data_IF_680255787171
#
_entry.id   IF_680255787171
#
_cell.length_a   1.000
_cell.length_b   1.000
_cell.length_c   1.000
_cell.angle_alpha   90.00
_cell.angle_beta   90.00
_cell.angle_gamma   90.00
#
_symmetry.space_group_name_H-M   'P 1'
#
loop_
_entity.id
_entity.type
_entity.pdbx_description
1 polymer ?
#
# COMPACT_ATOMS: atom_id res chain seq x y z
N UNK A 1 35.37 -48.18 23.77
CA UNK A 1 35.78 -46.92 23.25
C UNK A 1 34.74 -46.75 22.07
N UNK A 2 34.34 -45.42 22.42
CA UNK A 2 33.96 -44.17 20.91
C UNK A 2 33.53 -45.17 19.90
N UNK A 3 32.16 -44.84 19.63
CA UNK A 3 32.04 -43.40 18.69
C UNK A 3 30.08 -43.61 19.14
N UNK A 4 29.78 -42.22 20.25
CA UNK A 4 28.48 -41.47 19.57
C UNK A 4 28.46 -40.80 18.56
N UNK A 5 27.65 -41.47 17.11
CA UNK A 5 27.59 -40.68 16.30
C UNK A 5 26.31 -39.86 16.87
N UNK A 6 26.65 -38.41 16.73
CA UNK A 6 26.02 -37.12 17.02
C UNK A 6 25.50 -36.55 15.19
N UNK A 7 24.18 -36.98 15.48
CA UNK A 7 23.21 -35.89 14.78
C UNK A 7 22.83 -36.57 13.07
N UNK A 8 22.41 -37.69 12.89
CA UNK A 8 21.43 -37.70 12.04
C UNK A 8 19.95 -37.28 12.60
N UNK A 9 19.81 -36.41 12.16
CA UNK A 9 18.17 -35.67 12.98
C UNK A 9 16.94 -36.37 12.11
N UNK A 10 16.04 -36.69 12.27
CA UNK A 10 14.82 -37.25 11.85
C UNK A 10 13.90 -36.21 11.22
N UNK A 11 14.39 -35.09 12.02
CA UNK A 11 13.53 -33.71 11.55
C UNK A 11 14.04 -32.27 10.84
N UNK A 12 13.59 -31.57 10.20
CA UNK A 12 14.31 -30.32 9.56
C UNK A 12 14.44 -29.45 10.89
N UNK A 13 15.64 -28.81 10.86
CA UNK A 13 16.13 -27.73 11.83
C UNK A 13 15.69 -25.99 11.08
N UNK A 14 15.61 -25.27 11.71
CA UNK A 14 15.38 -24.13 11.75
C UNK A 14 16.03 -23.36 10.80
N UNK A 15 17.83 -23.98 11.02
CA UNK A 15 18.68 -23.71 9.83
C UNK A 15 18.18 -24.22 8.57
N UNK A 16 18.15 -25.71 8.42
CA UNK A 16 17.99 -26.67 7.49
C UNK A 16 16.23 -25.21 6.67
N UNK A 17 15.33 -24.72 7.26
CA UNK A 17 14.53 -24.28 6.84
C UNK A 17 15.08 -22.69 6.33
N UNK A 18 15.64 -21.63 7.12
CA UNK A 18 16.07 -20.99 6.62
C UNK A 18 16.87 -20.77 5.42
N UNK A 19 17.76 -21.76 5.19
CA UNK A 19 18.54 -21.71 4.16
C UNK A 19 17.69 -21.95 3.24
N UNK A 20 17.04 -22.92 3.21
CA UNK A 20 15.76 -23.78 2.08
C UNK A 20 15.30 -21.97 1.31
N UNK A 21 14.56 -21.21 2.21
CA UNK A 21 13.77 -20.06 1.99
C UNK A 21 14.61 -19.35 1.88
N UNK A 22 16.26 -19.02 1.91
CA UNK A 22 16.93 -18.33 1.57
C UNK A 22 17.58 -18.78 -0.16
N UNK A 23 17.57 -20.03 -0.32
CA UNK A 23 17.53 -20.08 -1.43
C UNK A 23 16.82 -20.06 -2.32
N UNK A 24 15.54 -19.79 -2.45
CA UNK A 24 14.80 -19.23 -3.26
C UNK A 24 14.95 -17.49 -3.78
N UNK A 25 15.43 -17.11 -3.01
CA UNK A 25 15.87 -15.79 -3.37
C UNK A 25 17.61 -15.52 -3.49
N UNK A 26 18.36 -16.69 -4.06
CA UNK A 26 20.22 -16.88 -3.70
C UNK A 26 20.46 -15.82 -4.79
N UNK A 27 19.54 -15.48 -5.73
CA UNK A 27 20.02 -14.59 -7.53
C UNK A 27 19.67 -13.07 -7.26
N UNK A 28 18.69 -13.15 -5.84
CA UNK A 28 18.95 -11.40 -5.25
C UNK A 28 19.00 -11.12 -4.39
N UNK A 29 20.14 -9.64 -3.89
CA UNK A 29 20.68 -9.39 -3.54
C UNK A 29 19.93 -8.69 -2.42
N UNK A 30 18.34 -8.44 -2.96
CA UNK A 30 17.52 -7.23 -2.31
C UNK A 30 16.47 -7.91 -1.55
N UNK A 31 16.54 -9.33 -1.30
CA UNK A 31 15.54 -10.30 -0.32
C UNK A 31 16.40 -10.79 0.33
N UNK A 32 15.71 -10.89 2.11
CA UNK A 32 16.52 -11.74 2.87
C UNK A 32 15.63 -12.12 4.14
N UNK A 33 15.57 -13.56 3.96
CA UNK A 33 14.54 -14.11 4.99
C UNK A 33 15.23 -14.19 6.50
N UNK A 34 14.41 -13.39 7.47
CA UNK A 34 14.98 -13.35 8.81
C UNK A 34 13.96 -14.18 9.74
N UNK A 35 14.28 -13.87 11.08
CA UNK A 35 13.26 -14.94 12.19
C UNK A 35 13.00 -16.16 12.01
N UNK A 36 13.47 -16.72 11.08
CA UNK A 36 13.19 -18.15 10.76
C UNK A 36 12.61 -18.83 12.46
N UNK A 37 11.66 -19.55 12.59
CA UNK A 37 11.06 -20.30 13.38
C UNK A 37 10.24 -21.41 13.02
N UNK A 38 10.43 -22.47 13.72
CA UNK A 38 9.84 -23.67 13.63
C UNK A 38 8.85 -24.09 14.68
N UNK A 39 7.75 -23.83 14.50
CA UNK A 39 5.97 -24.26 14.84
C UNK A 39 6.01 -25.71 15.14
N UNK A 40 5.59 -26.42 14.43
CA UNK A 40 5.44 -27.66 14.14
C UNK A 40 5.80 -28.45 12.96
N UNK A 41 6.01 -29.72 12.89
CA UNK A 41 6.10 -30.60 11.71
C UNK A 41 5.84 -32.07 12.33
N UNK A 42 4.99 -32.82 10.86
CA UNK A 42 4.61 -33.89 11.07
C UNK A 42 4.96 -34.89 9.61
N UNK A 43 5.54 -35.87 10.18
CA UNK A 43 5.98 -36.91 9.24
C UNK A 43 4.54 -36.99 7.73
N UNK A 44 5.14 -36.86 6.59
CA UNK A 44 4.25 -37.79 5.27
C UNK A 44 4.35 -38.77 4.76
N UNK A 45 3.11 -39.27 4.69
CA UNK A 45 3.51 -41.00 3.88
C UNK A 45 4.21 -41.18 2.94
N UNK A 46 4.63 -40.33 2.37
CA UNK A 46 5.50 -40.31 1.15
C UNK A 46 6.94 -39.87 1.74
N UNK A 47 7.37 -39.90 2.54
CA UNK A 47 8.28 -39.84 3.33
C UNK A 47 9.31 -37.95 3.47
N UNK A 48 7.99 -37.63 2.89
CA UNK A 48 8.31 -35.89 2.67
C UNK A 48 7.88 -34.85 4.80
N UNK A 49 8.59 -34.47 5.32
CA UNK A 49 8.34 -33.90 6.35
C UNK A 49 7.38 -32.26 6.17
N UNK A 50 5.89 -32.60 6.50
CA UNK A 50 5.32 -31.05 6.65
C UNK A 50 5.78 -29.96 7.91
N UNK A 51 6.69 -28.96 7.65
CA UNK A 51 6.66 -28.30 8.59
C UNK A 51 5.96 -26.80 8.24
N UNK A 52 5.16 -26.48 9.63
CA UNK A 52 4.71 -25.16 9.89
C UNK A 52 5.41 -24.31 10.60
N UNK A 53 6.02 -23.40 9.62
CA UNK A 53 7.30 -22.39 10.39
C UNK A 53 6.21 -20.36 10.28
N UNK A 54 7.27 -19.98 10.62
CA UNK A 54 6.84 -18.67 10.36
C UNK A 54 8.22 -17.83 10.30
N UNK A 55 8.43 -16.45 9.57
CA UNK A 55 9.61 -16.04 9.20
C UNK A 55 9.02 -14.83 8.62
N UNK A 56 10.03 -13.67 8.48
CA UNK A 56 9.69 -12.60 7.87
C UNK A 56 10.63 -12.92 6.45
N UNK A 57 10.00 -11.75 5.32
CA UNK A 57 10.87 -11.36 4.17
C UNK A 57 11.09 -9.54 4.70
N UNK A 58 12.60 -9.59 4.33
CA UNK A 58 12.77 -8.18 4.37
C UNK A 58 12.83 -8.00 2.72
N UNK A 59 12.44 -6.94 2.45
CA UNK A 59 12.78 -6.48 1.09
C UNK A 59 13.94 -5.08 1.29
N UNK A 60 14.82 -5.01 0.61
CA UNK A 60 15.97 -3.67 0.66
C UNK A 60 15.44 -2.97 -0.68
N UNK A 61 15.30 -1.61 -0.37
CA UNK A 61 15.18 -1.08 -1.77
C UNK A 61 16.42 -0.92 -2.65
N UNK A 62 15.96 -1.35 -3.58
CA UNK A 62 16.80 -0.76 -5.30
C UNK A 62 17.04 0.94 -4.83
N UNK A 63 18.17 1.08 -5.52
CA UNK A 63 18.73 2.69 -5.63
C UNK A 63 17.61 3.27 -6.49
N UNK A 64 17.38 2.91 -7.73
CA UNK A 64 16.37 3.12 -8.61
C UNK A 64 15.22 3.22 -8.04
N UNK A 65 14.92 2.60 -7.16
CA UNK A 65 13.39 2.67 -6.82
C UNK A 65 13.57 3.52 -5.61
N UNK A 66 14.41 3.89 -4.59
CA UNK A 66 14.69 5.05 -3.93
C UNK A 66 14.58 6.38 -4.70
N UNK A 67 14.98 6.92 -5.86
CA UNK A 67 14.88 7.72 -6.55
C UNK A 67 13.55 8.08 -6.74
N UNK A 68 12.73 6.87 -7.74
CA UNK A 68 11.39 6.82 -7.84
C UNK A 68 10.80 7.09 -6.61
N UNK A 69 10.79 6.65 -5.44
CA UNK A 69 9.76 7.20 -4.48
C UNK A 69 10.03 8.47 -4.03
N UNK A 70 10.96 8.92 -3.89
CA UNK A 70 11.58 10.09 -3.80
C UNK A 70 11.00 11.25 -4.45
N UNK A 71 10.77 10.90 -5.72
CA UNK A 71 10.13 12.22 -6.73
C UNK A 71 8.65 11.42 -6.44
N UNK A 72 7.90 10.82 -6.10
CA UNK A 72 7.01 10.33 -6.14
C UNK A 72 6.23 10.78 -4.87
N UNK A 73 6.65 10.31 -3.79
CA UNK A 73 6.13 10.69 -2.18
C UNK A 73 5.99 12.29 -1.98
N UNK A 74 7.02 13.20 -2.42
CA UNK A 74 7.30 14.46 -2.65
C UNK A 74 5.44 15.11 -3.36
N UNK A 75 5.40 14.70 -4.81
CA UNK A 75 4.35 15.24 -5.68
C UNK A 75 3.22 14.83 -4.91
N UNK A 76 3.26 13.04 -4.42
CA UNK A 76 1.71 12.82 -3.63
C UNK A 76 1.87 13.59 -2.18
N UNK A 77 2.58 14.13 -1.78
CA UNK A 77 2.61 14.99 -0.38
C UNK A 77 1.73 16.49 -0.77
N UNK A 78 2.26 17.08 -2.03
CA UNK A 78 1.96 18.34 -2.41
C UNK A 78 0.87 18.14 -3.05
N UNK A 79 -0.28 17.13 -3.54
CA UNK A 79 -0.94 16.84 -4.00
C UNK A 79 -2.23 16.67 -3.32
N UNK A 80 -1.88 15.72 -1.96
CA UNK A 80 -2.63 15.76 -0.70
C UNK A 80 -2.90 16.59 0.22
N UNK A 81 -1.86 17.78 0.15
CA UNK A 81 -2.37 19.25 1.05
C UNK A 81 -3.25 19.62 -0.04
N UNK A 82 -2.78 20.43 -1.32
CA UNK A 82 -4.32 20.61 -2.40
C UNK A 82 -5.28 20.03 -2.12
N UNK A 83 -5.76 18.84 -2.06
CA UNK A 83 -7.03 18.14 -1.88
C UNK A 83 -7.38 18.25 -0.40
N UNK A 84 -6.71 18.33 0.14
CA UNK A 84 -7.07 18.85 1.62
C UNK A 84 -7.46 20.33 1.47
N UNK A 85 -6.82 20.91 1.67
CA UNK A 85 -7.20 22.53 1.23
C UNK A 85 -8.92 22.58 0.31
N UNK A 86 -9.05 22.00 -0.74
CA UNK A 86 -10.06 22.34 -1.24
C UNK A 86 -11.09 21.51 -0.55
N UNK A 87 -10.60 19.91 -0.33
CA UNK A 87 -11.67 19.57 0.82
C UNK A 87 -12.33 20.67 2.11
N UNK A 88 -11.40 21.37 2.55
CA UNK A 88 -11.63 22.74 3.82
C UNK A 88 -12.92 23.78 3.11
N UNK A 89 -12.39 24.44 1.97
CA UNK A 89 -12.91 25.15 1.57
C UNK A 89 -14.40 24.71 0.99
N UNK A 90 -14.76 23.51 0.38
CA UNK A 90 -15.46 22.82 0.06
C UNK A 90 -16.61 22.48 1.10
N UNK A 91 -15.72 22.07 2.29
CA UNK A 91 -17.21 21.88 3.64
C UNK A 91 -17.42 23.20 4.13
N UNK A 92 -16.63 24.48 4.09
CA UNK A 92 -17.05 25.87 4.33
C UNK A 92 -18.20 25.88 3.58
N UNK A 93 -17.66 25.74 2.10
CA UNK A 93 -19.28 26.22 1.23
C UNK A 93 -20.39 25.14 1.48
N UNK A 94 -20.20 24.49 1.82
CA UNK A 94 -21.19 23.46 2.01
C UNK A 94 -22.25 23.98 3.52
N UNK A 95 -21.54 24.09 4.77
CA UNK A 95 -21.78 24.36 5.21
C UNK A 95 -22.57 25.96 5.31
N UNK A 96 -21.91 26.96 4.56
CA UNK A 96 -22.85 28.21 3.92
C UNK A 96 -24.18 27.78 3.71
N UNK A 97 -24.36 27.01 2.60
CA UNK A 97 -25.29 26.42 2.06
C UNK A 97 -26.58 26.25 3.32
N UNK A 98 -26.28 25.07 3.99
CA UNK A 98 -26.60 24.35 5.08
C UNK A 98 -27.57 26.01 5.88
N UNK A 99 -26.49 26.94 6.24
CA UNK A 99 -27.05 28.27 7.23
C UNK A 99 -28.03 29.02 5.94
N UNK A 100 -27.92 29.14 5.00
CA UNK A 100 -28.71 30.31 3.84
C UNK A 100 -30.18 29.80 4.23
N UNK A 101 -30.36 27.90 3.88
CA UNK A 101 -31.08 27.58 3.65
C UNK A 101 -32.08 27.38 5.56
N UNK A 102 -31.43 26.98 6.25
CA UNK A 102 -32.26 27.92 8.11
C UNK A 102 -32.32 29.13 7.61
N UNK A 103 -31.98 29.75 7.56
CA UNK A 103 -32.03 31.44 7.20
C UNK A 103 -33.16 31.48 6.46
N UNK A 104 -33.66 31.16 5.15
CA UNK A 104 -34.72 31.18 4.39
C UNK A 104 -35.69 30.58 5.12
N UNK A 105 -35.71 29.51 5.97
CA UNK A 105 -37.34 28.49 5.96
C UNK A 105 -37.23 29.61 7.52
N UNK A 106 -36.29 30.51 8.26
CA UNK A 106 -36.59 31.40 9.57
C UNK A 106 -37.32 32.37 9.18
N UNK A 107 -36.76 33.27 7.88
CA UNK A 107 -37.37 34.33 7.37
C UNK A 107 -38.92 34.22 6.63
N UNK A 108 -39.51 33.01 6.16
CA UNK A 108 -40.38 32.65 5.53
C UNK A 108 -41.37 32.31 6.75
N UNK A 109 -40.85 31.52 7.55
CA UNK A 109 -42.41 31.55 8.91
C UNK A 109 -42.68 33.28 9.56
N UNK A 110 -41.03 33.42 9.64
CA UNK A 110 -41.36 35.02 10.27
C UNK A 110 -42.51 36.31 8.97
N UNK A 111 -42.45 35.82 8.15
CA UNK A 111 -42.81 37.22 7.34
C UNK A 111 -44.40 36.63 7.25
N UNK A 112 -45.31 38.32 7.73
CA UNK A 112 -46.61 37.65 7.22
C UNK A 112 -47.40 38.35 6.21
N UNK A 113 -46.70 38.84 5.14
CA UNK A 113 -47.17 39.56 3.75
C UNK A 113 -46.76 38.88 2.80
N UNK A 114 -47.08 38.90 1.44
CA UNK A 114 -46.52 38.60 0.14
C UNK A 114 -45.51 39.21 -0.20
N UNK A 115 -45.64 40.28 -0.38
CA UNK A 115 -44.24 41.38 -0.52
C UNK A 115 -42.80 40.75 0.28
N UNK A 116 -43.14 41.11 1.49
CA UNK A 116 -41.75 40.22 2.43
C UNK A 116 -41.57 38.88 2.03
N UNK A 117 -42.43 37.67 1.12
CA UNK A 117 -42.09 36.58 0.67
C UNK A 117 -41.43 36.66 -0.56
N UNK A 118 -41.90 37.47 -1.39
CA UNK A 118 -41.01 37.83 -2.79
C UNK A 118 -39.35 38.26 -2.51
N UNK A 119 -39.42 39.58 -1.41
CA UNK A 119 -38.09 39.71 -1.61
C UNK A 119 -37.44 39.17 -0.45
N UNK A 120 -37.70 37.64 0.15
CA UNK A 120 -37.10 36.81 0.95
C UNK A 120 -36.61 35.48 -0.60
N UNK A 121 -37.83 35.24 -1.31
CA UNK A 121 -37.18 34.62 -2.71
C UNK A 121 -36.13 35.02 -3.17
N UNK A 122 -36.16 36.40 -3.61
CA UNK A 122 -35.04 37.42 -4.28
C UNK A 122 -34.07 36.93 -3.37
N UNK A 123 -33.84 37.12 -2.20
CA UNK A 123 -32.65 36.71 -1.61
C UNK A 123 -31.95 35.57 -1.23
N UNK A 124 -32.95 34.87 -1.45
CA UNK A 124 -32.04 33.44 -1.39
C UNK A 124 -32.17 32.77 -2.83
N UNK A 125 -32.09 33.42 -4.05
CA UNK A 125 -31.67 33.59 -5.32
C UNK A 125 -30.56 34.05 -5.19
N UNK A 126 -29.99 35.44 -4.76
CA UNK A 126 -28.89 35.66 -5.10
C UNK A 126 -27.66 35.32 -4.13
N UNK A 127 -28.05 34.68 -2.88
CA UNK A 127 -27.15 33.74 -2.04
C UNK A 127 -27.19 32.70 -2.45
N UNK A 128 -27.88 31.87 -3.12
CA UNK A 128 -27.54 30.72 -4.44
C UNK A 128 -26.31 30.93 -4.90
N UNK A 129 -26.96 32.33 -5.84
CA UNK A 129 -25.75 32.50 -7.09
C UNK A 129 -24.53 32.67 -6.28
N UNK A 130 -24.31 33.16 -5.52
CA UNK A 130 -23.18 33.72 -4.51
C UNK A 130 -22.37 32.59 -3.99
N UNK A 131 -22.92 31.51 -3.46
CA UNK A 131 -21.84 30.47 -3.00
C UNK A 131 -21.77 29.56 -4.04
N UNK A 132 -22.70 29.30 -5.58
CA UNK A 132 -22.19 28.87 -6.43
C UNK A 132 -21.46 29.32 -7.48
N UNK A 133 -21.29 30.56 -7.63
CA UNK A 133 -19.81 31.37 -7.60
C UNK A 133 -18.48 31.36 -7.01
N UNK A 134 -18.68 31.19 -5.52
CA UNK A 134 -17.63 30.84 -4.94
C UNK A 134 -17.25 29.46 -5.48
N UNK A 135 -17.71 28.72 -5.03
CA UNK A 135 -17.82 27.04 -5.62
C UNK A 135 -16.81 26.81 -6.74
N UNK A 136 -17.30 27.58 -8.13
CA UNK A 136 -16.72 27.75 -9.17
C UNK A 136 -15.30 28.57 -9.16
N UNK A 137 -15.25 29.18 -8.63
CA UNK A 137 -13.87 30.37 -8.20
C UNK A 137 -12.82 29.10 -7.04
N UNK A 138 -13.65 28.14 -6.06
CA UNK A 138 -12.79 27.21 -5.37
C UNK A 138 -12.11 26.34 -6.12
N UNK A 139 -12.77 25.73 -7.26
CA UNK A 139 -12.36 24.91 -8.40
C UNK A 139 -11.44 25.42 -9.22
N UNK A 140 -11.46 26.30 -9.54
CA UNK A 140 -10.47 27.22 -10.23
C UNK A 140 -9.38 27.62 -9.56
N UNK A 141 -9.14 27.94 -8.77
CA UNK A 141 -8.30 27.94 -7.55
C UNK A 141 -7.68 27.02 -8.00
N UNK A 142 -7.80 25.97 -6.93
CA UNK A 142 -7.32 24.17 -7.09
C UNK A 142 -6.95 23.88 -8.50
N UNK A 143 -7.45 24.15 -9.36
CA UNK A 143 -6.77 23.54 -10.83
C UNK A 143 -5.49 24.65 -10.72
N UNK A 144 -5.94 25.78 -10.66
CA UNK A 144 -4.45 26.89 -11.31
C UNK A 144 -3.26 26.01 -9.96
N UNK A 145 -3.54 26.00 -8.76
CA UNK A 145 -3.05 25.47 -8.15
C UNK A 145 -2.12 23.97 -8.61
N UNK A 146 -2.57 22.75 -8.64
CA UNK A 146 -2.23 21.86 -9.54
C UNK A 146 -1.24 22.05 -10.45
N UNK A 147 -2.14 22.90 -11.40
CA UNK A 147 -0.93 23.38 -12.79
C UNK A 147 0.38 23.80 -12.27
N UNK A 148 0.30 24.93 -11.34
CA UNK A 148 1.36 25.30 -11.19
C UNK A 148 2.45 24.70 -10.63
N UNK A 149 2.11 23.32 -9.88
CA UNK A 149 2.62 22.36 -9.36
C UNK A 149 3.21 21.57 -10.32
N UNK A 150 2.31 21.69 -11.68
CA UNK A 150 2.77 20.19 -12.38
C UNK A 150 1.79 19.08 -11.61
N UNK A 151 0.97 19.23 -11.21
CA UNK A 151 0.32 17.86 -10.76
C UNK A 151 -1.22 17.63 -11.66
N UNK A 152 -1.37 18.17 -12.72
CA UNK A 152 -2.53 17.90 -13.33
C UNK A 152 -2.86 16.74 -13.83
N UNK A 153 -1.44 15.98 -14.26
CA UNK A 153 -1.23 14.66 -14.79
C UNK A 153 -0.63 13.57 -13.92
N UNK A 154 -0.85 14.32 -12.28
CA UNK A 154 0.04 13.25 -11.35
C UNK A 154 -0.85 12.05 -11.02
N UNK A 155 -0.34 10.95 -11.19
CA UNK A 155 -0.96 9.87 -10.79
C UNK A 155 -1.33 9.72 -9.61
N UNK A 156 -2.09 9.64 -8.44
CA UNK A 156 -1.58 10.23 -7.20
C UNK A 156 -1.97 8.43 -6.56
N UNK A 157 -2.32 7.60 -7.50
CA UNK A 157 -2.78 6.34 -7.26
C UNK A 157 -1.38 5.14 -7.04
N UNK A 158 -0.23 6.17 -7.88
CA UNK A 158 0.80 5.29 -7.96
C UNK A 158 1.26 3.77 -8.71
N UNK A 159 -0.13 4.06 -9.48
CA UNK A 159 0.06 2.57 -10.85
C UNK A 159 1.52 2.56 -11.16
N UNK A 160 1.67 3.65 -11.76
CA UNK A 160 2.37 4.28 -12.93
C UNK A 160 4.16 3.83 -12.16
N UNK A 161 3.82 4.26 -11.04
CA UNK A 161 5.35 4.31 -10.73
C UNK A 161 5.81 2.95 -9.81
N UNK A 162 4.96 2.30 -9.27
CA UNK A 162 4.45 0.54 -8.97
C UNK A 162 5.18 -0.39 -10.55
N UNK A 163 4.81 0.40 -11.35
CA UNK A 163 4.70 -0.50 -12.79
C UNK A 163 6.52 -0.64 -12.61
N UNK A 164 7.22 0.72 -12.78
CA UNK A 164 8.28 1.16 -13.44
C UNK A 164 9.13 0.19 -12.47
N UNK A 165 8.75 0.63 -10.78
CA UNK A 165 9.52 -0.45 -9.78
C UNK A 165 9.06 -1.62 -9.62
N UNK A 166 8.24 -2.12 -10.25
CA UNK A 166 7.93 -3.74 -10.56
C UNK A 166 9.22 -3.95 -11.59
N UNK A 167 9.22 -3.61 -12.57
CA UNK A 167 10.49 -3.79 -13.90
C UNK A 167 11.53 -3.89 -13.41
N UNK A 168 12.24 -3.09 -12.47
CA UNK A 168 13.43 -2.34 -11.93
C UNK A 168 13.69 -3.92 -11.04
N UNK A 169 12.80 -3.77 -9.92
CA UNK A 169 13.08 -5.12 -9.31
C UNK A 169 13.20 -6.50 -10.03
N UNK A 170 12.02 -6.67 -10.66
CA UNK A 170 12.43 -8.06 -12.00
C UNK A 170 13.64 -8.22 -12.32
N UNK A 171 14.10 -6.88 -12.93
CA UNK A 171 15.45 -6.90 -13.85
C UNK A 171 16.47 -7.39 -12.30
N UNK A 172 16.68 -6.50 -11.46
CA UNK A 172 18.02 -6.87 -10.44
C UNK A 172 17.80 -7.77 -9.95
N UNK A 173 16.07 -8.41 -9.22
CA UNK A 173 15.92 -9.35 -8.23
C UNK A 173 15.16 -10.34 -9.21
N UNK A 174 16.00 -10.81 -9.56
CA UNK A 174 14.90 -12.44 -10.43
C UNK A 174 15.10 -13.68 -9.77
N UNK A 175 13.78 -13.77 -9.88
CA UNK A 175 13.47 -14.74 -8.64
C UNK A 175 12.61 -16.44 -9.55
N UNK A 176 13.25 -16.77 -9.70
CA UNK A 176 12.97 -17.91 -10.67
C UNK A 176 12.07 -19.07 -10.33
N UNK A 177 12.08 -19.33 -8.82
CA UNK A 177 11.14 -20.32 -8.61
C UNK A 177 9.76 -20.03 -8.33
N UNK A 178 8.71 -20.69 -8.21
CA UNK A 178 7.29 -20.28 -8.30
C UNK A 178 7.06 -19.62 -6.70
N UNK A 179 7.53 -20.18 -5.72
CA UNK A 179 7.44 -20.37 -4.33
C UNK A 179 7.54 -18.79 -3.87
N UNK A 180 9.20 -18.16 -4.19
CA UNK A 180 9.42 -17.45 -4.26
C UNK A 180 8.55 -16.06 -4.66
N UNK A 181 7.90 -16.11 -6.05
CA UNK A 181 7.37 -15.33 -6.57
C UNK A 181 6.31 -15.51 -6.06
N UNK A 182 5.59 -16.08 -5.39
CA UNK A 182 4.32 -16.34 -4.38
C UNK A 182 4.56 -15.47 -3.29
N UNK A 183 5.67 -15.81 -2.74
CA UNK A 183 5.85 -15.21 -1.36
C UNK A 183 6.39 -13.40 -1.28
N UNK A 184 7.08 -13.40 -2.72
CA UNK A 184 7.25 -11.67 -2.98
C UNK A 184 5.64 -10.92 -2.99
N UNK A 185 5.21 -11.15 -3.75
CA UNK A 185 3.99 -10.84 -4.35
C UNK A 185 2.83 -10.49 -2.79
N UNK A 186 3.17 -11.92 -2.08
CA UNK A 186 2.35 -11.15 -0.81
C UNK A 186 3.12 -10.51 -0.14
N UNK A 187 4.28 -10.59 0.04
CA UNK A 187 5.26 -9.38 0.62
C UNK A 187 4.73 -8.11 0.44
N UNK A 188 4.43 -7.91 -0.99
CA UNK A 188 4.41 -6.78 -2.16
C UNK A 188 2.59 -6.78 -2.49
N UNK A 189 1.64 -6.70 -1.00
CA UNK A 189 0.22 -7.04 -1.22
C UNK A 189 -0.60 -6.22 -2.26
N UNK A 190 -0.96 -6.91 -2.65
CA UNK A 190 -1.96 -7.00 -3.98
C UNK A 190 -3.46 -6.21 -3.52
N UNK A 191 -3.33 -6.00 -2.49
CA UNK A 191 -4.87 -5.72 -1.52
C UNK A 191 -4.52 -4.34 -1.54
N UNK A 192 -3.47 -3.63 -1.07
CA UNK A 192 -3.05 -2.62 -0.63
C UNK A 192 -3.03 -1.53 -1.85
N UNK A 193 -3.22 -0.30 -1.43
CA UNK A 193 -3.18 0.78 -2.58
C UNK A 193 -1.96 0.61 -3.01
N UNK A 194 -2.03 1.24 -4.49
CA UNK A 194 -0.70 1.13 -4.97
C UNK A 194 0.48 1.94 -4.35
N UNK A 195 -0.39 2.87 -3.80
CA UNK A 195 0.65 3.76 -3.11
C UNK A 195 1.78 3.29 -2.01
N UNK A 196 0.85 2.06 -1.15
CA UNK A 196 2.26 1.38 -0.42
C UNK A 196 2.93 -0.02 -0.77
N UNK A 197 2.61 -0.12 -2.12
CA UNK A 197 3.55 -0.95 -3.01
C UNK A 197 4.73 -0.21 -3.09
N UNK A 198 4.48 1.17 -3.87
CA UNK A 198 5.47 1.73 -4.31
C UNK A 198 6.18 2.10 -3.16
N UNK A 199 6.18 2.29 -1.66
CA UNK A 199 6.64 2.72 -0.46
C UNK A 199 7.67 1.25 -0.15
N UNK A 200 6.97 0.30 -0.09
CA UNK A 200 7.30 -1.12 0.13
C UNK A 200 8.55 -1.22 -0.84
N UNK A 201 8.67 -1.55 -2.36
CA UNK A 201 9.65 -1.52 -3.35
C UNK A 201 10.67 0.22 -3.15
N UNK A 202 10.34 1.17 -2.49
CA UNK A 202 11.24 2.50 -2.51
C UNK A 202 11.68 2.57 -1.58
N UNK A 203 11.30 2.24 -0.05
CA UNK A 203 12.19 2.41 1.05
C UNK A 203 12.29 0.81 1.81
N UNK A 204 11.82 -0.06 0.81
CA UNK A 204 11.98 -1.51 1.87
C UNK A 204 10.47 -1.77 2.72
N UNK A 205 11.06 -3.20 2.94
CA UNK A 205 9.74 -3.84 4.14
C UNK A 205 10.16 -4.66 4.45
N UNK A 206 9.22 -4.75 5.78
CA UNK A 206 9.51 -5.94 6.64
C UNK A 206 8.01 -7.04 6.59
N UNK A 207 8.14 -8.32 6.04
CA UNK A 207 6.72 -8.64 5.84
C UNK A 207 6.55 -9.98 6.93
N UNK A 208 5.94 -10.52 7.96
CA UNK A 208 5.97 -11.81 8.66
C UNK A 208 4.85 -12.67 7.77
N UNK A 209 5.64 -13.90 7.44
CA UNK A 209 4.55 -15.29 7.16
C UNK A 209 4.24 -16.27 7.98
N UNK A 210 3.24 -17.13 8.26
CA UNK A 210 3.08 -18.58 8.37
C UNK A 210 2.87 -18.97 7.31
N UNK A 211 3.64 -20.35 7.23
CA UNK A 211 3.30 -20.72 6.52
C UNK A 211 3.87 -22.54 6.35
N UNK A 212 2.96 -23.13 5.18
CA UNK A 212 3.65 -24.33 5.99
C UNK A 212 4.29 -24.96 4.82
N UNK A 213 6.07 -25.55 5.20
CA UNK A 213 6.86 -26.21 4.02
C UNK A 213 7.08 -27.72 3.78
N UNK A 214 6.87 -28.13 2.50
CA UNK A 214 6.86 -29.34 2.42
C UNK A 214 8.55 -29.66 2.37
N UNK A 215 9.05 -30.64 3.03
CA UNK A 215 10.40 -30.82 3.14
C UNK A 215 10.98 -32.42 2.78
N UNK A 216 11.61 -32.86 2.10
CA UNK A 216 12.03 -33.92 1.78
C UNK A 216 14.00 -34.54 2.49
N UNK A 217 14.27 -35.23 3.06
CA UNK A 217 15.64 -35.26 3.18
C UNK A 217 16.64 -36.19 2.39
N UNK A 218 17.37 -35.33 1.91
CA UNK A 218 18.26 -35.89 0.92
C UNK A 218 19.56 -36.27 1.43
N UNK A 219 20.34 -36.96 0.31
CA UNK A 219 21.96 -36.72 0.34
C UNK A 219 22.66 -35.19 0.75
N UNK A 220 22.41 -34.31 0.48
CA UNK A 220 22.46 -32.72 1.00
C UNK A 220 21.56 -32.33 2.09
N UNK A 221 21.30 -33.14 2.76
CA UNK A 221 20.10 -32.11 3.95
C UNK A 221 19.16 -32.45 3.58
N UNK A 222 18.18 -31.92 4.50
CA UNK A 222 16.76 -31.63 4.41
C UNK A 222 16.46 -30.36 3.24
N UNK A 223 15.64 -30.81 1.82
CA UNK A 223 15.50 -29.71 0.58
C UNK A 223 13.68 -29.65 0.70
N UNK A 224 13.35 -28.07 0.10
CA UNK A 224 11.93 -27.99 -0.24
C UNK A 224 11.69 -29.32 -0.71
N UNK A 225 10.47 -29.22 -0.52
CA UNK A 225 9.60 -30.36 -1.87
C UNK A 225 8.83 -29.93 -2.44
N UNK A 226 8.73 -29.54 -3.74
CA UNK A 226 7.84 -28.84 -4.64
C UNK A 226 6.89 -29.83 -5.73
#
# INVERSE_FOLDING_TARGET
>A
MSLCSCANSSTSSEKDIERNLSNLFKECKYVEILNVKKLDGMPQPDGAYLVKTTFDINIEPIDENIKLWGEYSEKLSKYKFFEQELKDESEKSTQAWVQMKREFENKMQASTSMEKRDSIIEWERAEQDRIDSENQQIATRHFAKLKEAGLTTFDSSGNEIFRKQGQIFDRQCPIRNTLGKTLIFKAVPLLDSANKRVEILGNGGLTSFSYDIKMIKTENGWQLNF
#
